data_IF_584994351411
#
_entry.id   IF_584994351411
#
_cell.length_a   1.000
_cell.length_b   1.000
_cell.length_c   1.000
_cell.angle_alpha   90.00
_cell.angle_beta   90.00
_cell.angle_gamma   90.00
#
_symmetry.space_group_name_H-M   'P 1'
#
loop_
_entity.id
_entity.type
_entity.pdbx_description
1 polymer ?
#
# COMPACT_ATOMS: atom_id res chain seq x y z
N UNK A 1 -12.27 5.03 1.90
CA UNK A 1 -13.01 5.77 2.26
C UNK A 1 -11.86 7.25 2.48
N UNK A 2 -10.78 7.24 3.11
CA UNK A 2 -10.22 8.40 3.44
C UNK A 2 -9.35 9.02 2.34
N UNK A 3 -8.95 8.14 1.29
CA UNK A 3 -9.12 9.31 -0.29
C UNK A 3 -9.67 10.22 -0.80
N UNK A 4 -10.82 9.58 -1.07
CA UNK A 4 -12.18 10.35 -1.14
C UNK A 4 -12.29 11.22 -0.66
N UNK A 5 -12.39 11.13 0.85
CA UNK A 5 -11.99 12.45 1.99
C UNK A 5 -11.41 13.51 1.61
N UNK A 6 -9.85 13.30 1.89
CA UNK A 6 -9.12 14.00 1.32
C UNK A 6 -8.79 14.49 0.10
N UNK A 7 -9.55 14.17 -1.07
CA UNK A 7 -9.57 14.83 -2.59
C UNK A 7 -10.70 15.69 -2.16
N UNK A 8 -11.84 15.39 -1.59
CA UNK A 8 -12.85 16.21 -1.83
C UNK A 8 -12.30 17.67 -1.22
N UNK A 9 -11.60 17.75 -0.13
CA UNK A 9 -11.25 19.13 0.20
C UNK A 9 -9.41 19.58 0.63
N UNK A 10 -8.45 19.32 0.20
CA UNK A 10 -7.31 18.95 0.65
C UNK A 10 -6.86 19.73 2.09
N UNK A 11 -6.24 18.87 2.82
CA UNK A 11 -5.20 19.43 3.85
C UNK A 11 -4.90 18.15 4.50
N UNK A 12 -3.87 18.88 5.66
CA UNK A 12 -3.03 17.56 6.55
C UNK A 12 -3.85 16.63 7.08
N UNK A 13 -4.94 17.56 7.52
CA UNK A 13 -5.43 16.54 8.41
C UNK A 13 -6.21 15.29 7.70
N UNK A 14 -7.22 15.30 6.23
CA UNK A 14 -7.95 15.02 5.52
C UNK A 14 -6.63 13.97 4.85
N UNK A 15 -5.33 13.85 4.65
CA UNK A 15 -4.30 13.23 4.27
C UNK A 15 -3.91 12.17 5.18
N UNK A 16 -4.12 13.13 6.81
CA UNK A 16 -3.79 11.72 7.93
C UNK A 16 -4.30 10.71 7.43
N UNK A 17 -6.32 10.97 7.57
CA UNK A 17 -7.16 9.58 7.09
C UNK A 17 -7.15 8.98 5.70
N UNK A 18 -6.50 9.46 4.60
CA UNK A 18 -6.19 9.02 3.88
C UNK A 18 -4.67 8.07 4.13
N UNK A 19 -4.01 8.47 4.98
CA UNK A 19 -2.52 7.73 5.05
C UNK A 19 -2.54 6.50 6.16
N UNK A 20 -3.90 6.71 7.03
CA UNK A 20 -3.66 6.02 8.23
C UNK A 20 -4.36 4.24 7.39
N UNK A 21 -5.63 4.10 6.93
CA UNK A 21 -6.36 2.88 6.53
C UNK A 21 -5.24 1.80 5.45
N UNK A 22 -4.31 3.13 4.24
CA UNK A 22 -3.51 2.38 3.51
C UNK A 22 -2.14 1.74 4.13
N UNK A 23 -1.75 2.52 5.65
CA UNK A 23 -0.74 1.73 6.56
C UNK A 23 -1.41 0.14 6.65
N UNK A 24 -2.80 0.55 7.12
CA UNK A 24 -3.16 -1.04 7.57
C UNK A 24 -2.92 -1.75 6.28
N UNK A 25 -3.69 -1.86 5.57
CA UNK A 25 -3.25 -1.97 4.49
C UNK A 25 -2.34 -3.14 3.58
N UNK A 26 -1.01 -2.04 3.87
CA UNK A 26 0.29 -2.60 3.71
C UNK A 26 0.87 -3.26 4.58
N UNK A 27 0.61 -3.13 6.00
CA UNK A 27 0.94 -3.86 7.04
C UNK A 27 0.50 -5.30 7.03
N UNK A 28 -1.24 -5.32 7.19
CA UNK A 28 -1.70 -6.42 6.87
C UNK A 28 -1.52 -7.40 5.85
N UNK A 29 -1.12 -6.80 4.45
CA UNK A 29 -0.63 -7.71 3.30
C UNK A 29 0.32 -8.09 3.57
N UNK A 30 1.50 -7.71 3.87
CA UNK A 30 3.01 -7.74 4.12
C UNK A 30 2.92 -9.11 5.48
N UNK A 31 2.35 -8.97 6.31
CA UNK A 31 1.58 -10.06 7.44
C UNK A 31 1.35 -11.68 6.95
N UNK A 32 0.16 -11.21 5.96
CA UNK A 32 -0.43 -12.41 5.28
C UNK A 32 0.87 -13.06 4.22
N UNK A 33 1.51 -12.41 3.95
CA UNK A 33 2.42 -12.84 3.22
C UNK A 33 3.94 -13.86 3.76
N UNK A 34 4.01 -12.86 4.72
CA UNK A 34 4.82 -14.04 5.98
C UNK A 34 4.71 -14.92 6.29
N UNK A 35 3.06 -14.95 7.45
CA UNK A 35 2.26 -15.97 7.72
C UNK A 35 1.99 -17.14 6.69
N UNK A 36 2.21 -17.16 5.28
CA UNK A 36 2.06 -18.10 4.21
C UNK A 36 3.28 -18.77 4.21
N UNK A 37 4.27 -18.59 4.58
CA UNK A 37 5.69 -18.91 4.52
C UNK A 37 6.32 -19.36 5.64
N UNK A 38 6.11 -18.43 6.85
CA UNK A 38 6.79 -18.95 8.26
C UNK A 38 5.98 -20.21 9.38
N UNK A 39 4.34 -19.79 9.35
CA UNK A 39 3.37 -19.51 9.95
C UNK A 39 2.24 -18.71 10.29
N UNK A 40 1.26 -19.43 10.79
CA UNK A 40 0.04 -18.32 11.40
C UNK A 40 0.08 -17.84 12.91
N UNK A 41 0.77 -18.82 13.51
CA UNK A 41 1.74 -18.35 15.11
C UNK A 41 2.54 -16.72 15.05
N UNK A 42 3.68 -16.78 14.35
CA UNK A 42 4.25 -15.64 13.82
C UNK A 42 3.68 -15.02 12.94
N UNK A 43 2.47 -14.85 12.03
CA UNK A 43 2.07 -13.82 11.85
C UNK A 43 1.07 -13.01 12.90
N UNK A 44 0.07 -14.02 13.57
CA UNK A 44 -0.26 -13.44 14.34
C UNK A 44 0.21 -12.59 15.40
N UNK A 45 1.46 -12.90 15.88
CA UNK A 45 2.45 -11.97 16.87
C UNK A 45 2.97 -10.46 15.90
N UNK A 46 3.10 -11.14 14.75
CA UNK A 46 4.13 -10.21 13.83
C UNK A 46 2.89 -9.08 13.45
N UNK A 47 1.61 -9.15 13.58
CA UNK A 47 0.70 -7.99 12.65
C UNK A 47 0.25 -6.79 13.73
N UNK A 48 0.26 -6.81 14.80
CA UNK A 48 0.26 -5.70 15.60
C UNK A 48 1.33 -5.23 15.74
N UNK A 49 2.59 -5.59 15.43
CA UNK A 49 4.28 -4.80 15.57
C UNK A 49 3.83 -4.24 14.36
N UNK A 50 3.60 -4.96 13.08
CA UNK A 50 3.75 -4.39 11.90
C UNK A 50 2.43 -2.96 11.86
N UNK A 51 1.29 -3.41 12.37
CA UNK A 51 0.30 -2.05 12.22
C UNK A 51 0.89 -1.11 13.15
N UNK A 52 1.64 -1.18 14.26
CA UNK A 52 1.91 -0.57 15.17
C UNK A 52 3.00 0.47 14.45
N UNK A 53 3.89 -0.15 14.05
CA UNK A 53 5.38 0.77 12.84
C UNK A 53 4.24 1.55 11.98
N UNK A 54 3.68 0.98 11.30
CA UNK A 54 2.93 1.60 10.56
C UNK A 54 2.61 2.87 10.27
N UNK A 55 1.34 2.71 11.51
CA UNK A 55 0.17 3.95 12.14
C UNK A 55 1.46 4.74 12.95
N UNK A 56 2.73 4.60 13.49
CA UNK A 56 3.93 5.46 14.31
C UNK A 56 4.69 6.15 12.99
N UNK A 57 4.72 5.74 11.87
CA UNK A 57 5.44 6.20 11.01
C UNK A 57 4.64 7.24 10.11
N UNK A 58 3.21 7.19 10.30
CA UNK A 58 2.13 8.30 10.02
C UNK A 58 1.99 9.21 10.44
N UNK A 59 2.49 8.57 12.04
CA UNK A 59 1.93 9.64 13.01
C UNK A 59 2.86 10.67 13.04
N UNK A 60 4.24 9.96 12.85
CA UNK A 60 5.56 10.82 12.81
C UNK A 60 5.60 12.29 12.07
N UNK A 61 5.07 11.97 10.73
CA UNK A 61 4.92 12.60 9.77
C UNK A 61 4.06 13.41 10.40
N UNK A 62 3.16 13.43 10.68
CA UNK A 62 1.80 14.21 10.90
C UNK A 62 2.70 15.19 12.31
N UNK A 63 2.79 14.79 13.05
CA UNK A 63 3.35 15.11 14.20
C UNK A 63 4.90 16.45 13.78
N UNK A 64 5.27 16.21 12.64
CA UNK A 64 7.06 16.78 12.03
C UNK A 64 6.08 18.04 11.33
N UNK A 65 4.72 17.71 10.54
CA UNK A 65 4.63 18.45 9.81
C UNK A 65 3.52 19.85 10.53
N UNK A 66 2.82 19.91 11.67
CA UNK A 66 2.41 20.52 12.66
C UNK A 66 3.49 21.39 13.31
N UNK A 67 4.74 21.18 13.46
CA UNK A 67 5.91 21.89 13.10
C UNK A 67 6.68 22.55 12.57
N UNK A 68 5.79 22.13 11.23
CA UNK A 68 6.70 22.79 10.34
C UNK A 68 7.95 22.04 9.59
N UNK A 69 8.23 20.39 9.62
CA UNK A 69 8.84 19.78 9.50
C UNK A 69 8.66 18.38 8.52
N UNK A 70 8.83 18.33 7.20
CA UNK A 70 7.81 17.35 6.15
C UNK A 70 8.83 16.71 6.30
N UNK A 71 8.83 15.39 7.11
CA UNK A 71 9.57 14.17 6.90
C UNK A 71 8.72 12.85 6.54
N UNK A 72 8.68 12.60 5.18
CA UNK A 72 8.35 11.04 4.77
C UNK A 72 9.17 10.16 4.74
N UNK A 73 10.46 10.14 5.48
CA UNK A 73 11.28 9.02 5.32
C UNK A 73 10.67 7.62 5.92
N UNK A 74 10.39 7.72 7.15
CA UNK A 74 10.08 6.35 7.42
C UNK A 74 8.28 6.16 7.07
N UNK A 75 7.36 6.88 6.56
CA UNK A 75 6.32 6.58 6.02
C UNK A 75 6.62 6.21 4.61
N UNK A 76 7.09 6.40 3.60
CA UNK A 76 7.84 5.96 2.63
C UNK A 76 8.72 5.12 2.55
N UNK A 77 9.43 4.38 3.95
CA UNK A 77 9.66 3.17 3.94
C UNK A 77 8.75 2.05 4.26
N UNK A 78 7.87 2.04 5.22
CA UNK A 78 6.80 1.43 5.52
C UNK A 78 5.79 1.18 4.49
N UNK A 79 5.74 2.15 3.41
CA UNK A 79 4.58 2.37 2.40
C UNK A 79 5.00 1.33 1.33
N UNK A 80 6.54 1.64 1.11
CA UNK A 80 7.41 0.60 0.08
C UNK A 80 8.20 -0.71 0.42
N UNK A 81 8.40 -0.97 1.50
CA UNK A 81 9.24 -2.21 2.24
C UNK A 81 7.99 -3.14 1.80
N UNK A 82 6.83 -3.61 2.18
CA UNK A 82 6.33 -4.06 1.81
C UNK A 82 6.67 -5.33 0.23
N UNK A 83 6.13 -3.95 -0.17
CA UNK A 83 6.55 -4.23 -2.15
C UNK A 83 7.78 -4.81 -2.73
N UNK A 84 8.62 -4.31 -1.69
CA UNK A 84 10.25 -5.01 -1.40
C UNK A 84 10.11 -6.27 -1.12
N UNK A 85 9.82 -6.74 -0.14
CA UNK A 85 10.10 -7.90 1.66
C UNK A 85 8.93 -9.23 0.86
N UNK A 86 7.84 -8.64 0.31
CA UNK A 86 6.94 -9.85 -0.24
C UNK A 86 7.78 -10.64 -0.96
N UNK A 87 7.70 -9.95 -2.36
CA UNK A 87 8.15 -10.21 -3.41
C UNK A 87 9.69 -11.89 -3.16
N UNK A 88 10.44 -11.05 -1.97
CA UNK A 88 11.81 -11.68 -1.46
C UNK A 88 11.15 -13.00 -0.91
N UNK A 89 10.35 -12.94 0.05
CA UNK A 89 9.53 -13.93 1.09
C UNK A 89 9.18 -14.76 -0.37
N UNK A 90 8.10 -14.50 -1.37
CA UNK A 90 7.94 -15.56 -2.52
C UNK A 90 9.08 -16.00 -2.84
N UNK A 91 10.26 -15.87 -3.27
CA UNK A 91 11.32 -16.65 -4.15
C UNK A 91 11.94 -17.43 -3.21
N UNK A 92 11.98 -16.70 -1.56
CA UNK A 92 13.54 -17.13 -0.74
C UNK A 92 12.62 -19.03 0.08
N UNK A 93 11.09 -18.49 -0.04
CA UNK A 93 10.61 -19.48 0.82
C UNK A 93 9.28 -20.41 -0.31
N UNK A 94 9.38 -21.45 -0.16
CA UNK A 94 8.59 -22.30 -0.49
C UNK A 94 6.91 -21.94 0.47
N UNK A 95 6.29 -21.80 -0.62
CA UNK A 95 4.45 -21.70 -0.67
C UNK A 95 4.24 -22.56 0.42
N UNK A 96 3.63 -22.59 1.28
CA UNK A 96 2.74 -23.59 2.25
C UNK A 96 0.98 -23.94 1.63
N UNK A 97 0.48 -22.74 0.93
CA UNK A 97 -0.75 -22.60 0.38
C UNK A 97 -0.54 -22.60 -0.79
N UNK A 98 -0.26 -23.68 -1.60
CA UNK A 98 -0.55 -23.64 -3.17
C UNK A 98 -0.35 -22.37 -3.91
N UNK A 99 0.42 -22.95 -4.93
CA UNK A 99 0.66 -21.99 -6.06
C UNK A 99 -0.40 -21.25 -6.69
N UNK A 100 -1.57 -20.95 -6.46
CA UNK A 100 -2.33 -20.12 -6.79
C UNK A 100 -2.59 -19.11 -5.80
N UNK A 101 -1.99 -18.93 -4.83
CA UNK A 101 -2.36 -17.64 -4.00
C UNK A 101 -1.00 -16.45 -3.87
N UNK A 102 0.38 -17.55 -4.28
CA UNK A 102 1.31 -16.76 -5.17
C UNK A 102 1.21 -16.05 -6.22
N UNK A 103 0.14 -16.48 -7.06
CA UNK A 103 0.28 -15.72 -8.22
C UNK A 103 -0.39 -14.46 -8.24
N UNK A 104 -1.79 -14.43 -7.57
CA UNK A 104 -2.54 -13.45 -7.30
C UNK A 104 -1.76 -12.66 -6.55
N UNK A 105 -0.81 -12.86 -5.45
CA UNK A 105 -0.02 -11.75 -5.07
C UNK A 105 0.95 -11.22 -6.00
N UNK A 106 1.68 -11.82 -6.99
CA UNK A 106 2.44 -11.44 -8.02
C UNK A 106 1.86 -10.46 -8.84
N UNK A 107 0.28 -10.81 -8.90
CA UNK A 107 -0.71 -9.53 -9.89
C UNK A 107 -0.90 -8.50 -9.38
N UNK A 108 -0.78 -8.78 -7.94
CA UNK A 108 -1.18 -7.30 -6.98
C UNK A 108 -0.08 -6.96 -6.51
N UNK A 109 0.90 -6.95 -6.99
CA UNK A 109 2.50 -6.58 -7.02
C UNK A 109 2.82 -5.50 -8.06
N UNK A 110 2.44 -6.21 -9.33
CA UNK A 110 2.09 -5.69 -10.83
C UNK A 110 1.27 -4.84 -10.75
N UNK A 111 0.31 -4.88 -10.74
CA UNK A 111 -1.11 -4.02 -10.48
C UNK A 111 -0.77 -2.47 -9.53
N UNK A 112 0.38 -2.56 -8.50
CA UNK A 112 0.96 -1.88 -7.58
C UNK A 112 2.04 -1.01 -8.22
N UNK A 113 2.98 -1.61 -9.05
CA UNK A 113 4.10 -1.29 -9.98
C UNK A 113 3.27 -0.39 -11.17
N UNK A 114 2.00 -0.76 -11.59
CA UNK A 114 1.60 -0.03 -12.68
C UNK A 114 0.60 1.13 -12.40
N UNK A 115 0.11 0.78 -11.18
CA UNK A 115 -0.73 2.18 -10.18
C UNK A 115 0.33 3.37 -9.84
N UNK A 116 1.71 2.87 -9.70
CA UNK A 116 2.56 3.81 -9.82
C UNK A 116 3.24 4.65 -11.05
N UNK A 117 3.26 3.72 -11.97
CA UNK A 117 3.80 3.90 -13.51
C UNK A 117 2.72 5.12 -13.67
N UNK A 118 1.28 5.01 -13.52
CA UNK A 118 0.57 6.07 -14.07
C UNK A 118 0.33 7.16 -13.37
N UNK A 119 0.99 6.68 -11.57
CA UNK A 119 0.51 8.15 -10.90
C UNK A 119 2.05 9.18 -11.25
N UNK A 120 3.37 8.66 -11.50
CA UNK A 120 4.50 9.46 -11.46
C UNK A 120 4.87 9.85 -13.19
N UNK A 121 4.70 8.65 -13.99
CA UNK A 121 4.93 8.99 -15.21
C UNK A 121 3.69 9.39 -16.23
N UNK A 122 2.32 9.00 -15.87
CA UNK A 122 1.52 9.50 -16.66
C UNK A 122 0.14 10.56 -16.55
N UNK A 123 0.82 11.08 -14.99
CA UNK A 123 -0.10 12.16 -14.58
C UNK A 123 -0.86 12.99 -15.43
N UNK A 124 -0.04 14.14 -15.15
CA UNK A 124 -0.21 15.34 -16.71
C UNK A 124 -0.31 14.47 -18.12
N UNK A 125 0.76 13.90 -18.78
CA UNK A 125 0.41 13.36 -20.00
C UNK A 125 -1.10 12.58 -20.53
N UNK A 126 -1.57 12.41 -19.58
CA UNK A 126 -3.53 12.02 -19.58
C UNK A 126 -4.22 13.26 -19.42
N UNK A 127 -4.16 13.83 -18.07
CA UNK A 127 -4.97 14.79 -17.94
C UNK A 127 -4.61 15.70 -19.59
N UNK A 128 -3.47 16.37 -19.98
CA UNK A 128 -3.65 17.02 -21.29
C UNK A 128 -4.36 16.24 -22.08
N UNK A 129 -4.50 15.42 -22.73
CA UNK A 129 -5.46 14.61 -23.76
C UNK A 129 -6.56 14.81 -23.40
N UNK A 130 -7.41 14.85 -22.67
CA UNK A 130 -8.78 14.93 -22.54
C UNK A 130 -9.38 15.92 -20.97
N UNK A 131 -8.19 16.55 -20.09
CA UNK A 131 -9.23 17.17 -19.35
C UNK A 131 -9.66 16.49 -17.97
N UNK A 132 -9.96 15.22 -18.08
CA UNK A 132 -11.04 14.27 -17.16
C UNK A 132 -10.41 13.32 -16.69
N UNK A 133 -9.56 12.63 -17.25
CA UNK A 133 -8.86 11.87 -16.62
C UNK A 133 -7.29 11.84 -16.30
N UNK A 134 -6.84 11.94 -15.35
CA UNK A 134 -5.44 11.66 -14.97
C UNK A 134 -4.97 10.09 -14.48
N UNK A 135 -3.33 10.13 -14.69
CA UNK A 135 -2.65 9.02 -14.06
C UNK A 135 -3.06 8.75 -12.72
N UNK A 136 -3.18 10.09 -12.03
CA UNK A 136 -4.05 9.76 -10.30
C UNK A 136 -5.12 9.00 -10.00
N UNK A 137 -5.87 9.39 -11.05
CA UNK A 137 -7.56 9.32 -11.26
C UNK A 137 -7.40 7.90 -11.43
N UNK A 138 -6.80 7.15 -12.33
CA UNK A 138 -6.40 5.93 -12.40
C UNK A 138 -5.60 5.46 -11.77
N UNK A 139 -4.62 5.60 -10.71
CA UNK A 139 -3.71 4.78 -9.80
C UNK A 139 -5.01 4.08 -8.63
N UNK A 140 -6.28 5.15 -8.46
CA UNK A 140 -6.96 4.75 -7.65
C UNK A 140 -7.74 3.82 -7.78
N UNK A 141 -8.18 3.76 -9.61
CA UNK A 141 -8.87 2.35 -9.94
C UNK A 141 -8.24 1.07 -9.96
N UNK A 142 -6.79 1.20 -10.39
CA UNK A 142 -5.94 -0.06 -10.72
C UNK A 142 -5.80 -0.63 -8.74
N UNK A 143 -5.82 0.73 -7.80
CA UNK A 143 -5.18 -0.46 -6.55
C UNK A 143 -6.78 -0.25 -5.87
N UNK A 144 -7.97 -0.08 -6.35
CA UNK A 144 -9.00 -0.33 -5.60
C UNK A 144 -9.27 -1.91 -6.46
N UNK A 145 -8.85 -2.19 -7.70
CA UNK A 145 -8.82 -3.29 -8.70
C UNK A 145 -7.93 -4.44 -8.33
N UNK A 146 -7.13 -4.16 -7.77
CA UNK A 146 -5.81 -4.96 -6.66
C UNK A 146 -6.05 -5.47 -5.79
N UNK A 147 -6.63 -4.55 -4.92
CA UNK A 147 -7.56 -4.92 -3.63
C UNK A 147 -8.54 -6.35 -3.66
N UNK A 148 -9.29 -6.04 -4.63
CA UNK A 148 -10.22 -7.43 -4.98
C UNK A 148 -10.06 -8.34 -5.59
N UNK A 149 -8.37 -8.33 -6.71
CA UNK A 149 -8.16 -9.43 -6.93
C UNK A 149 -7.67 -10.19 -5.84
N UNK A 150 -7.14 -9.48 -4.29
CA UNK A 150 -6.31 -10.29 -3.74
C UNK A 150 -7.84 -11.06 -2.49
N UNK A 151 -8.63 -10.03 -2.68
CA UNK A 151 -9.87 -10.55 -2.18
C UNK A 151 -10.61 -12.08 -2.21
N UNK A 152 -10.41 -11.91 -3.96
CA UNK A 152 -11.63 -12.96 -4.40
C UNK A 152 -10.43 -14.31 -4.50
N UNK A 153 -9.43 -14.25 -3.68
CA UNK A 153 -9.10 -15.51 -4.03
C UNK A 153 -8.57 -15.60 -2.39
N UNK A 154 -9.06 -15.00 -0.99
CA UNK A 154 -8.95 -15.19 0.07
C UNK A 154 -10.30 -16.31 0.66
#
# INVERSE_FOLDING_TARGET
MGSAYYHWAPDNVRLLWDRLPMMLCFMAFLDLALGRRIGEPAARLGLPILITLGLASVMYWYLGEQQGREDLRLYGFMQFFPMFLVPCVLLLFPSRSGPRWDRDVLVVLALYALALVFDLLLDAPLFAIGGIISGHSLKHLIAAFAVYWLLRGL
#
